data_IF_763097175857
#
_entry.id   IF_763097175857
#
_cell.length_a   1.000
_cell.length_b   1.000
_cell.length_c   1.000
_cell.angle_alpha   90.00
_cell.angle_beta   90.00
_cell.angle_gamma   90.00
#
_symmetry.space_group_name_H-M   'P 1'
#
loop_
_entity.id
_entity.type
_entity.pdbx_description
1 polymer ?
#
# COMPACT_ATOMS: atom_id res chain seq x y z
N UNK A 1 -34.19 29.07 -14.58
CA UNK A 1 -33.87 28.15 -13.44
C UNK A 1 -32.93 28.73 -12.71
N UNK A 2 -33.35 28.91 -11.67
CA UNK A 2 -31.99 29.66 -10.71
C UNK A 2 -30.82 28.24 -10.67
N UNK A 3 -29.98 29.01 -9.86
CA UNK A 3 -28.88 27.70 -9.20
C UNK A 3 -29.74 27.16 -8.40
N UNK A 4 -30.76 27.23 -7.38
CA UNK A 4 -31.26 26.79 -6.35
C UNK A 4 -32.38 26.22 -7.27
N UNK A 5 -33.04 26.44 -7.86
CA UNK A 5 -33.55 24.90 -8.22
C UNK A 5 -33.31 24.19 -8.97
N UNK A 6 -32.27 23.98 -9.69
CA UNK A 6 -31.46 22.22 -9.92
C UNK A 6 -30.63 22.11 -8.58
N UNK A 7 -30.10 22.42 -7.62
CA UNK A 7 -30.06 22.03 -6.68
C UNK A 7 -30.87 21.48 -5.49
N UNK A 8 -32.45 21.39 -5.63
CA UNK A 8 -33.75 21.03 -5.09
C UNK A 8 -33.98 19.71 -6.25
N UNK A 9 -33.56 20.08 -7.10
CA UNK A 9 -34.19 18.89 -8.10
C UNK A 9 -32.98 17.60 -8.57
N UNK A 10 -31.82 17.83 -8.63
CA UNK A 10 -30.88 16.91 -8.04
C UNK A 10 -30.80 16.47 -7.01
N UNK A 11 -31.63 16.73 -5.87
CA UNK A 11 -31.51 16.29 -4.37
C UNK A 11 -33.03 15.20 -5.10
N UNK A 12 -34.01 15.88 -5.18
CA UNK A 12 -35.32 14.95 -5.31
C UNK A 12 -35.07 13.46 -6.27
N UNK A 13 -33.93 14.04 -7.63
CA UNK A 13 -33.48 12.89 -8.06
C UNK A 13 -33.29 11.82 -7.13
N UNK A 14 -31.87 12.22 -7.08
CA UNK A 14 -30.86 11.11 -5.61
C UNK A 14 -31.99 10.31 -4.69
N UNK A 15 -33.18 11.19 -4.20
CA UNK A 15 -33.70 10.29 -2.80
C UNK A 15 -34.73 9.30 -4.15
N UNK A 16 -35.17 9.92 -4.82
CA UNK A 16 -36.15 8.92 -5.90
C UNK A 16 -35.57 7.68 -6.24
N UNK A 17 -34.01 7.98 -6.68
CA UNK A 17 -33.41 7.15 -6.92
C UNK A 17 -32.58 6.25 -5.57
N UNK A 18 -33.05 6.06 -4.66
CA UNK A 18 -32.88 6.42 -3.66
C UNK A 18 -30.84 6.11 -3.76
N UNK A 19 -29.70 6.75 -4.19
CA UNK A 19 -28.83 6.88 -4.30
C UNK A 19 -28.37 7.69 -2.91
N UNK A 20 -29.10 8.67 -1.90
CA UNK A 20 -28.79 9.10 -0.51
C UNK A 20 -27.58 9.59 -0.36
N UNK A 21 -26.55 10.45 -1.62
CA UNK A 21 -25.24 10.40 -1.86
C UNK A 21 -25.90 11.67 -1.20
N UNK A 22 -25.24 12.65 -0.20
CA UNK A 22 -25.19 14.19 -0.06
C UNK A 22 -24.03 14.45 -1.02
N UNK A 23 -24.69 15.82 -1.63
CA UNK A 23 -23.66 16.08 -2.76
C UNK A 23 -22.46 16.71 -2.04
N UNK A 24 -21.46 16.40 -3.17
CA UNK A 24 -20.41 16.59 -2.31
C UNK A 24 -19.68 17.94 -2.61
N UNK A 25 -19.04 19.04 -1.40
CA UNK A 25 -18.91 19.79 -0.99
C UNK A 25 -18.21 20.30 -2.15
N UNK A 26 -18.11 21.78 -2.24
CA UNK A 26 -17.14 22.72 -3.66
C UNK A 26 -16.23 22.41 -3.37
N UNK A 27 -15.54 22.39 -1.93
CA UNK A 27 -14.13 22.66 -1.43
C UNK A 27 -13.84 21.20 -1.43
N UNK A 28 -14.29 19.92 -1.80
CA UNK A 28 -14.21 18.72 -1.25
C UNK A 28 -12.21 18.53 -2.09
N UNK A 29 -11.60 17.35 -1.35
CA UNK A 29 -11.01 17.25 -1.83
C UNK A 29 -10.36 15.65 -2.25
N UNK A 30 -9.93 15.41 -3.18
CA UNK A 30 -9.77 13.54 -3.34
C UNK A 30 -9.24 13.65 -4.21
N UNK A 31 -8.14 12.36 -3.79
CA UNK A 31 -6.63 11.86 -4.83
C UNK A 31 -5.94 10.44 -4.44
N UNK A 32 -5.50 10.68 -4.92
CA UNK A 32 -4.59 9.06 -4.81
C UNK A 32 -3.08 8.98 -4.84
N UNK A 33 -2.79 8.44 -3.09
CA UNK A 33 -1.65 8.56 -2.21
C UNK A 33 -1.12 7.38 -2.62
N UNK A 34 -0.12 7.04 -3.78
CA UNK A 34 1.09 6.55 -3.48
C UNK A 34 1.84 5.93 -2.44
N UNK A 35 1.70 4.52 -1.78
CA UNK A 35 2.52 4.68 -0.61
C UNK A 35 3.80 3.75 -1.03
N UNK A 36 4.73 4.23 -0.60
CA UNK A 36 5.66 3.30 -1.36
C UNK A 36 7.01 3.12 -0.52
N UNK A 37 7.76 2.52 -0.34
CA UNK A 37 9.23 1.77 0.69
C UNK A 37 9.51 0.47 0.64
N UNK A 38 10.32 0.13 1.13
CA UNK A 38 11.24 -1.50 1.01
C UNK A 38 10.29 -2.07 1.85
N UNK A 39 10.59 -3.43 1.94
CA UNK A 39 9.94 -4.76 2.54
C UNK A 39 9.79 -4.34 3.70
N UNK A 40 8.72 -4.51 4.88
CA UNK A 40 8.45 -4.81 5.97
C UNK A 40 9.01 -3.02 6.90
N UNK A 41 9.04 -1.70 6.40
CA UNK A 41 9.10 -0.43 6.84
C UNK A 41 7.24 -0.37 7.57
N UNK A 42 6.92 -1.24 7.49
CA UNK A 42 5.08 -0.99 7.92
C UNK A 42 4.42 -0.34 7.21
N UNK A 43 4.33 -0.39 5.57
CA UNK A 43 3.26 0.48 4.98
C UNK A 43 1.57 0.05 4.70
N UNK A 44 1.74 -1.40 4.86
CA UNK A 44 0.16 -1.87 5.42
C UNK A 44 -0.61 -1.66 6.33
N UNK A 45 0.75 -1.29 7.27
CA UNK A 45 0.24 -0.94 8.90
C UNK A 45 -0.16 0.22 8.99
N UNK A 46 0.53 1.12 8.05
CA UNK A 46 0.23 2.62 8.06
C UNK A 46 -1.12 2.97 7.44
N UNK A 47 -1.32 1.96 6.46
CA UNK A 47 -2.54 2.30 5.44
C UNK A 47 -3.96 1.78 6.52
N UNK A 48 -3.74 0.87 6.83
CA UNK A 48 -4.78 0.46 7.71
C UNK A 48 -4.98 0.82 8.64
N UNK A 49 -3.95 1.77 9.48
CA UNK A 49 -4.23 2.90 10.59
C UNK A 49 -4.56 4.43 10.19
N UNK A 50 -4.62 4.61 8.90
CA UNK A 50 -4.87 5.76 8.36
C UNK A 50 -6.28 5.89 7.77
N UNK A 51 -6.34 4.65 7.35
CA UNK A 51 -8.07 4.09 6.68
C UNK A 51 -8.88 3.76 7.55
N UNK A 52 -8.43 3.16 9.10
CA UNK A 52 -9.24 3.04 10.23
C UNK A 52 -9.97 1.96 10.02
N UNK A 53 -9.49 0.92 9.27
CA UNK A 53 -9.95 -0.40 8.63
C UNK A 53 -9.24 -1.41 8.22
N UNK A 54 -8.47 -2.80 8.31
CA UNK A 54 -8.28 -3.90 8.36
C UNK A 54 -8.30 -3.88 6.22
N UNK A 55 -7.44 -3.28 5.36
CA UNK A 55 -7.70 -3.45 3.84
C UNK A 55 -6.22 -3.77 3.55
N UNK A 56 -5.41 -3.87 4.24
CA UNK A 56 -4.60 -4.61 3.60
C UNK A 56 -3.88 -6.25 5.15
N UNK A 57 -3.32 -6.94 4.62
CA UNK A 57 -2.53 -8.01 5.56
C UNK A 57 -1.39 -7.54 5.85
N UNK A 58 -0.99 -7.70 7.26
CA UNK A 58 -0.03 -7.82 8.03
C UNK A 58 1.12 -8.83 8.26
N UNK A 59 2.37 -8.79 8.13
CA UNK A 59 3.04 -10.29 8.57
C UNK A 59 4.40 -9.08 8.52
N UNK A 60 5.30 -9.64 9.78
CA UNK A 60 6.78 -9.44 9.55
C UNK A 60 7.35 -10.09 8.15
N UNK A 61 6.97 -11.22 7.40
CA UNK A 61 7.27 -11.65 6.67
C UNK A 61 7.97 -10.38 5.48
N UNK A 62 8.39 -10.97 4.73
CA UNK A 62 9.18 -10.09 3.41
C UNK A 62 8.02 -10.27 2.32
N UNK A 63 7.80 -9.58 1.29
CA UNK A 63 6.52 -9.76 0.26
C UNK A 63 5.48 -10.02 0.64
N UNK A 64 5.07 -9.53 1.79
CA UNK A 64 3.47 -9.36 2.10
C UNK A 64 2.81 -9.14 1.69
N UNK A 65 2.56 -7.91 1.15
CA UNK A 65 1.54 -7.09 -0.10
C UNK A 65 2.72 -7.57 -1.44
N UNK A 66 1.52 -7.85 -2.11
CA UNK A 66 2.50 -8.55 -3.79
C UNK A 66 1.40 -7.87 -4.78
N UNK A 67 0.18 -7.57 -4.59
CA UNK A 67 -0.38 -6.75 -5.45
C UNK A 67 -0.76 -4.90 -4.90
N UNK A 68 -1.29 -4.22 -5.85
CA UNK A 68 -2.02 -2.72 -5.39
C UNK A 68 -3.01 -3.23 -4.65
N UNK A 69 -3.04 -2.86 -3.48
CA UNK A 69 -4.30 -2.64 -3.06
C UNK A 69 -4.84 -1.04 -2.24
N UNK A 70 -5.99 -0.76 -2.80
CA UNK A 70 -6.86 0.47 -2.27
C UNK A 70 -7.36 0.43 -1.16
N UNK A 71 -6.65 1.61 -0.21
CA UNK A 71 -7.35 1.64 0.98
C UNK A 71 -8.08 3.15 0.97
N UNK A 72 -9.41 3.08 1.03
CA UNK A 72 -10.04 4.38 0.91
C UNK A 72 -10.46 4.66 2.07
N UNK A 73 -10.38 6.26 2.00
CA UNK A 73 -10.43 7.44 3.75
C UNK A 73 -11.29 8.34 3.17
N UNK A 74 -12.64 8.53 3.40
CA UNK A 74 -13.72 9.19 3.19
C UNK A 74 -13.80 10.14 4.66
N UNK A 75 -13.99 11.05 4.52
CA UNK A 75 -14.24 12.72 5.08
C UNK A 75 -15.42 13.32 4.77
N UNK A 76 -16.28 14.20 6.05
CA UNK A 76 -17.07 15.34 5.09
C UNK A 76 -16.31 15.77 3.74
N UNK A 77 -14.81 16.01 4.09
CA UNK A 77 -14.68 17.82 3.14
C UNK A 77 -13.10 16.88 2.03
N UNK A 78 -13.01 15.44 2.31
CA UNK A 78 -11.96 14.90 1.28
C UNK A 78 -12.69 13.36 1.65
N UNK A 79 -11.59 12.75 -0.04
CA UNK A 79 -11.71 11.44 0.15
C UNK A 79 -10.18 11.25 -0.39
N UNK A 80 -9.14 10.25 0.32
CA UNK A 80 -7.89 9.89 0.79
C UNK A 80 -7.77 8.46 -0.36
N UNK A 81 -7.58 7.68 -1.30
CA UNK A 81 -7.66 6.65 -1.90
C UNK A 81 -5.90 6.28 -1.76
N UNK A 82 -5.50 5.73 -0.87
CA UNK A 82 -4.06 5.14 -0.77
C UNK A 82 -3.74 4.20 -0.99
N UNK A 83 -2.66 3.91 -1.97
CA UNK A 83 -2.53 3.02 -3.04
C UNK A 83 -1.31 1.78 -2.56
N UNK A 84 -1.50 0.66 -1.19
CA UNK A 84 -0.75 0.01 -0.86
C UNK A 84 -0.19 -0.86 -2.04
N UNK A 85 1.05 -0.48 -2.00
CA UNK A 85 2.01 -1.31 -2.94
C UNK A 85 3.07 -2.04 -1.86
N UNK A 86 3.50 -3.57 -3.12
CA UNK A 86 4.32 -4.01 -2.74
C UNK A 86 6.21 -3.09 -2.09
N UNK A 87 6.46 -3.86 -1.47
CA UNK A 87 8.03 -3.17 -0.67
C UNK A 87 8.84 -3.39 -2.56
N UNK A 88 9.53 -1.79 -2.77
CA UNK A 88 10.67 -2.35 -3.64
C UNK A 88 11.91 -2.79 -3.45
N UNK A 89 12.05 -3.77 -4.62
CA UNK A 89 13.15 -4.84 -4.28
C UNK A 89 14.02 -4.97 -6.13
N UNK A 90 14.86 -5.32 -5.94
CA UNK A 90 14.85 -6.16 -7.17
C UNK A 90 14.40 -7.36 -8.09
N UNK A 91 13.69 -6.97 -9.28
CA UNK A 91 13.06 -7.92 -9.75
C UNK A 91 13.92 -9.44 -10.31
N UNK A 92 14.30 -10.39 -9.30
CA UNK A 92 15.07 -11.99 -9.94
C UNK A 92 13.69 -12.79 -10.62
N UNK A 93 12.79 -12.89 -10.46
CA UNK A 93 11.48 -13.51 -10.57
C UNK A 93 10.32 -13.26 -11.32
N UNK A 94 9.18 -14.15 -11.72
CA UNK A 94 7.96 -13.67 -12.46
C UNK A 94 7.37 -12.50 -11.38
N UNK A 95 7.43 -13.42 -10.20
CA UNK A 95 6.99 -12.76 -9.39
C UNK A 95 7.04 -11.29 -8.68
N UNK A 96 8.41 -11.49 -8.72
CA UNK A 96 9.45 -9.86 -8.91
C UNK A 96 8.90 -8.85 -9.39
N UNK A 97 8.65 -9.17 -10.76
CA UNK A 97 8.76 -8.53 -11.82
C UNK A 97 7.05 -8.20 -12.19
N UNK A 98 5.80 -8.64 -11.66
CA UNK A 98 5.07 -8.64 -11.24
C UNK A 98 4.48 -7.59 -10.03
N UNK A 99 5.50 -7.76 -9.16
CA UNK A 99 5.20 -6.40 -7.99
C UNK A 99 5.62 -5.50 -8.46
N UNK A 100 6.65 -5.28 -9.19
CA UNK A 100 7.62 -3.90 -9.66
C UNK A 100 6.58 -3.21 -10.42
N UNK A 101 5.56 -3.97 -11.34
CA UNK A 101 4.62 -3.26 -12.20
C UNK A 101 4.03 -2.85 -11.56
N UNK A 102 3.15 -3.07 -10.40
CA UNK A 102 2.11 -3.03 -9.33
C UNK A 102 2.51 -1.22 -8.92
N UNK A 103 3.97 -1.54 -8.29
CA UNK A 103 4.39 -0.15 -8.18
C UNK A 103 4.81 0.65 -8.77
N UNK A 104 4.91 0.70 -9.86
CA UNK A 104 4.61 1.63 -11.32
C UNK A 104 3.52 1.26 -11.98
N UNK A 105 2.67 1.16 -11.41
CA UNK A 105 1.54 1.64 -12.04
C UNK A 105 0.43 2.30 -11.16
N UNK A 106 1.02 2.25 -9.27
CA UNK A 106 -0.02 3.19 -8.23
C UNK A 106 1.13 4.41 -8.55
N UNK A 107 2.82 4.83 -9.10
CA UNK A 107 3.58 5.77 -8.98
C UNK A 107 3.10 6.79 -10.26
N UNK A 108 3.01 6.11 -11.46
CA UNK A 108 2.25 6.77 -12.26
C UNK A 108 0.95 7.55 -12.43
N UNK A 109 -0.29 7.03 -11.41
CA UNK A 109 -1.67 6.83 -11.63
C UNK A 109 -1.61 8.16 -10.40
N UNK A 110 -0.95 8.27 -9.06
CA UNK A 110 -1.03 9.06 -8.41
C UNK A 110 -0.97 10.56 -8.41
N UNK A 111 -1.46 11.37 -7.33
CA UNK A 111 -1.60 12.70 -6.94
C UNK A 111 -0.50 12.97 -6.09
N UNK A 112 -0.41 12.42 -5.21
CA UNK A 112 1.11 12.48 -3.91
C UNK A 112 1.72 10.81 -3.86
N UNK A 113 3.02 10.94 -3.33
CA UNK A 113 3.88 10.20 -2.81
C UNK A 113 4.28 10.02 -1.61
N UNK A 114 3.64 9.04 -0.51
CA UNK A 114 4.01 8.61 0.57
C UNK A 114 5.40 7.70 0.87
N UNK A 115 6.64 8.38 1.00
CA UNK A 115 7.41 7.43 1.16
C UNK A 115 7.96 7.16 2.68
N UNK A 116 7.62 5.72 2.66
CA UNK A 116 7.78 5.02 3.68
C UNK A 116 9.11 4.55 4.25
N UNK A 117 9.51 4.62 5.18
CA UNK A 117 10.54 4.41 6.01
C UNK A 117 10.71 3.86 7.63
N UNK A 118 12.05 2.54 7.76
CA UNK A 118 11.48 2.06 9.27
C UNK A 118 12.49 3.27 10.06
N UNK A 119 12.58 4.23 10.57
CA UNK A 119 13.57 5.10 11.39
C UNK A 119 14.05 4.80 12.87
N UNK A 120 13.38 3.38 12.61
CA UNK A 120 14.27 2.94 14.22
C UNK A 120 15.58 1.66 13.43
N UNK A 121 15.73 2.42 12.18
CA UNK A 121 17.13 1.78 11.87
C UNK A 121 18.11 2.87 10.98
N UNK A 122 19.08 2.94 10.86
CA UNK A 122 19.84 4.23 9.42
C UNK A 122 19.31 3.63 8.12
N UNK A 123 19.04 4.20 7.22
CA UNK A 123 18.59 4.05 6.17
C UNK A 123 19.97 3.66 5.15
N UNK A 124 19.40 2.38 4.32
CA UNK A 124 20.25 1.32 3.84
C UNK A 124 20.24 1.77 2.14
N UNK A 125 20.40 0.77 1.46
CA UNK A 125 20.65 0.77 0.05
C UNK A 125 19.19 0.46 -0.84
N UNK A 126 18.68 0.09 0.27
CA UNK A 126 17.10 -0.36 -0.58
C UNK A 126 16.36 0.86 -0.58
N UNK A 127 16.52 1.49 1.09
CA UNK A 127 15.84 2.93 1.10
C UNK A 127 16.35 4.12 -0.22
N UNK A 128 17.65 3.82 -0.45
CA UNK A 128 18.36 4.91 -1.65
C UNK A 128 17.72 4.67 -3.01
N UNK A 129 17.08 3.29 -3.47
CA UNK A 129 16.84 2.68 -4.36
C UNK A 129 15.33 3.18 -4.63
N UNK A 130 14.53 2.93 -3.69
CA UNK A 130 13.25 3.36 -3.39
C UNK A 130 13.16 5.06 -3.72
N UNK A 131 14.35 6.20 -2.87
CA UNK A 131 14.69 7.48 -3.15
C UNK A 131 14.51 8.22 -4.13
N UNK A 132 15.71 7.11 -5.47
CA UNK A 132 16.07 7.48 -6.47
C UNK A 132 15.25 7.17 -7.67
N UNK A 133 14.08 6.01 -7.57
CA UNK A 133 12.95 6.14 -7.80
C UNK A 133 11.93 6.95 -7.72
N UNK A 134 11.66 7.52 -6.85
CA UNK A 134 10.44 8.37 -6.41
C UNK A 134 11.22 9.68 -6.86
N UNK A 135 12.54 10.49 -6.97
CA UNK A 135 13.03 11.69 -6.84
C UNK A 135 12.47 12.34 -9.02
N UNK A 136 12.58 11.14 -9.36
CA UNK A 136 12.20 11.58 -10.89
C UNK A 136 10.44 11.98 -11.17
N UNK A 137 9.73 11.66 -10.05
CA UNK A 137 8.77 12.64 -10.17
C UNK A 137 7.86 13.63 -9.94
N UNK A 138 7.41 14.05 -10.80
CA UNK A 138 7.00 15.73 -10.23
C UNK A 138 5.89 15.35 -9.44
N UNK A 139 5.22 14.60 -8.70
CA UNK A 139 4.00 14.62 -7.79
C UNK A 139 4.98 15.30 -6.36
N UNK A 140 4.22 15.48 -5.09
CA UNK A 140 4.36 16.44 -3.96
C UNK A 140 4.81 14.86 -3.40
N UNK A 141 5.97 15.02 -2.84
CA UNK A 141 6.13 13.49 -1.85
C UNK A 141 6.65 14.24 -0.44
N UNK A 142 6.15 13.00 0.31
CA UNK A 142 6.02 12.80 2.12
C UNK A 142 7.26 11.75 2.19
N UNK A 143 7.65 12.00 3.46
CA UNK A 143 8.40 10.86 4.35
C UNK A 143 7.90 10.47 5.34
N UNK A 144 7.31 9.65 5.27
CA UNK A 144 6.53 8.80 6.89
C UNK A 144 7.45 8.23 6.94
N UNK A 145 8.55 8.77 8.44
CA UNK A 145 9.74 8.11 9.11
C UNK A 145 9.19 7.16 10.45
N UNK A 146 8.40 6.10 9.61
CA UNK A 146 7.16 5.17 10.53
C UNK A 146 8.09 3.89 11.67
N UNK A 147 7.96 3.49 12.45
CA UNK A 147 8.14 3.21 13.52
C UNK A 147 8.88 3.58 14.89
N UNK A 148 8.53 4.95 14.74
CA UNK A 148 9.00 5.65 15.74
C UNK A 148 8.92 5.50 17.29
N UNK A 149 7.92 4.05 17.80
CA UNK A 149 7.78 3.66 18.63
C UNK A 149 8.96 2.61 19.16
N UNK A 150 9.39 2.74 18.15
CA UNK A 150 11.19 1.51 18.78
C UNK A 150 12.47 2.21 18.13
N UNK A 151 12.33 3.73 18.21
CA UNK A 151 13.38 4.39 18.09
C UNK A 151 13.98 4.69 19.67
N UNK A 152 15.20 4.79 19.58
CA UNK A 152 15.79 5.11 20.65
C UNK A 152 16.03 6.24 21.04
N UNK A 153 16.06 7.10 22.01
CA UNK A 153 15.56 8.06 21.96
C UNK A 153 17.20 9.45 22.10
N UNK A 154 18.44 8.28 22.10
CA UNK A 154 19.21 8.62 22.03
C UNK A 154 20.11 8.88 20.38
N UNK A 155 19.62 8.16 19.24
CA UNK A 155 19.23 7.99 18.01
C UNK A 155 18.61 8.75 17.57
N UNK A 156 17.61 9.79 18.00
CA UNK A 156 16.77 10.42 16.99
C UNK A 156 17.16 11.47 15.74
N UNK A 157 18.10 12.24 16.41
CA UNK A 157 18.92 13.60 15.64
C UNK A 157 19.15 12.99 14.72
N UNK A 158 20.45 11.62 14.58
CA UNK A 158 21.03 10.97 13.90
C UNK A 158 19.97 10.42 12.75
N UNK A 159 19.13 9.59 13.00
CA UNK A 159 18.22 8.89 12.54
C UNK A 159 17.03 9.63 11.23
N UNK A 160 16.78 10.50 12.15
CA UNK A 160 15.52 11.63 11.25
C UNK A 160 16.69 12.13 10.37
N UNK A 161 17.80 12.85 10.77
CA UNK A 161 18.99 13.68 9.73
C UNK A 161 19.09 12.28 8.41
N UNK A 162 19.11 10.95 8.53
CA UNK A 162 19.55 10.45 7.93
C UNK A 162 18.91 10.02 6.97
N UNK A 163 17.42 9.76 7.37
CA UNK A 163 16.41 9.46 6.38
C UNK A 163 15.51 11.14 5.60
N UNK A 164 16.11 11.58 6.43
CA UNK A 164 15.42 13.06 5.51
C UNK A 164 16.67 13.32 4.19
N UNK A 165 17.55 12.96 4.29
CA UNK A 165 18.92 12.50 3.53
C UNK A 165 18.43 12.13 2.44
N UNK A 166 17.67 11.15 2.45
CA UNK A 166 17.03 10.47 1.80
C UNK A 166 16.37 11.33 0.13
N UNK A 167 15.90 12.23 0.43
CA UNK A 167 15.26 12.88 -0.65
C UNK A 167 15.85 14.56 -0.92
N UNK A 168 16.74 14.53 0.05
CA UNK A 168 18.14 15.71 -0.68
C UNK A 168 17.92 15.61 -2.07
N UNK A 169 18.24 17.04 -2.86
CA UNK A 169 18.60 17.21 -4.33
C UNK A 169 19.91 16.85 -3.78
N UNK A 170 20.25 15.46 -4.94
CA UNK A 170 21.87 15.22 -4.91
C UNK A 170 22.69 16.88 -4.90
N UNK A 171 23.61 16.89 -4.12
CA UNK A 171 24.44 17.74 -3.90
C UNK A 171 25.43 17.63 -5.09
N UNK A 172 25.70 18.73 -5.58
CA UNK A 172 26.75 18.17 -6.87
C UNK A 172 28.19 18.14 -6.39
N UNK A 173 28.61 17.31 -5.98
CA UNK A 173 29.61 16.49 -5.33
C UNK A 173 30.23 16.04 -6.23
N UNK A 174 31.12 16.11 -6.88
CA UNK A 174 32.15 15.50 -8.13
C UNK A 174 32.37 16.01 -9.59
N UNK A 175 32.38 17.66 -9.31
CA UNK A 175 33.09 17.61 -10.70
C UNK A 175 34.78 18.82 -10.42
N UNK A 176 35.21 18.07 -10.22
CA UNK A 176 36.88 17.97 -9.82
C UNK A 176 37.38 19.54 -10.62
N UNK A 177 37.87 19.88 -9.80
CA UNK A 177 38.72 21.76 -9.99
C UNK A 177 39.17 20.73 -11.66
N UNK A 178 39.20 21.45 -12.44
CA UNK A 178 40.21 21.82 -13.36
C UNK A 178 40.11 23.27 -13.72
N UNK A 179 41.36 23.59 -13.18
CA UNK A 179 41.88 25.39 -13.30
C UNK A 179 41.63 25.65 -15.03
N UNK A 180 40.75 27.21 -15.01
CA UNK A 180 40.68 27.81 -16.31
C UNK A 180 39.85 29.16 -15.74
N UNK A 181 41.20 30.23 -15.47
CA UNK A 181 40.75 31.61 -15.62
C UNK A 181 39.39 32.38 -16.35
N UNK A 182 38.44 33.05 -15.98
CA UNK A 182 37.82 33.51 -17.32
C UNK A 182 38.19 35.06 -17.53
N UNK A 183 37.89 35.30 -18.99
CA UNK A 183 37.94 35.74 -19.49
C UNK A 183 36.26 36.27 -19.31
N UNK A 184 36.28 37.62 -19.28
CA UNK A 184 35.20 38.53 -19.55
C UNK A 184 34.82 38.93 -20.85
N UNK A 185 33.41 38.94 -21.30
CA UNK A 185 32.59 39.78 -22.18
C UNK A 185 31.24 39.33 -22.18
N UNK A 186 30.68 40.58 -21.79
CA UNK A 186 29.20 40.90 -22.76
C UNK A 186 27.78 40.53 -21.94
N UNK A 187 27.43 41.44 -22.09
CA UNK A 187 25.57 41.16 -21.74
C UNK A 187 24.76 40.87 -22.81
N UNK A 188 23.89 39.87 -22.10
CA UNK A 188 22.68 38.97 -22.73
C UNK A 188 21.82 38.77 -22.12
N UNK A 189 21.12 39.49 -21.32
CA UNK A 189 19.83 39.30 -21.13
C UNK A 189 18.93 37.87 -21.31
N UNK A 190 19.38 36.81 -20.94
CA UNK A 190 18.33 35.58 -21.39
C UNK A 190 17.53 34.95 -19.83
N UNK A 191 16.35 35.18 -19.70
CA UNK A 191 15.61 35.05 -18.79
C UNK A 191 15.93 33.17 -18.77
N UNK A 192 16.67 33.01 -17.16
CA UNK A 192 16.86 31.49 -17.19
C UNK A 192 16.08 30.76 -16.75
N UNK A 193 14.57 29.63 -17.59
CA UNK A 193 13.57 29.35 -16.95
C UNK A 193 14.86 28.28 -16.57
N UNK A 194 14.37 28.23 -14.94
CA UNK A 194 14.99 27.48 -13.68
C UNK A 194 14.72 26.01 -14.03
N UNK A 195 15.06 25.05 -14.62
CA UNK A 195 14.23 23.45 -14.35
C UNK A 195 13.55 23.56 -12.93
N UNK A 196 12.68 23.26 -13.28
CA UNK A 196 11.68 22.85 -12.42
C UNK A 196 12.31 21.70 -10.96
N UNK A 197 12.63 22.75 -9.73
CA UNK A 197 14.08 21.77 -9.00
C UNK A 197 12.78 21.00 -8.52
N UNK A 198 13.15 19.85 -8.12
CA UNK A 198 12.72 18.71 -7.18
C UNK A 198 12.44 19.36 -5.92
N UNK A 199 10.84 19.93 -5.48
CA UNK A 199 10.20 20.25 -4.54
C UNK A 199 10.35 19.63 -3.40
N UNK A 200 11.77 19.31 -2.87
CA UNK A 200 11.68 18.69 -1.45
C UNK A 200 11.82 19.93 -0.21
N UNK A 201 10.68 19.71 0.38
CA UNK A 201 10.25 20.72 1.16
C UNK A 201 10.86 19.67 2.72
N UNK A 202 11.59 20.23 3.40
CA UNK A 202 11.70 19.41 4.88
C UNK A 202 10.37 19.90 5.80
N UNK A 203 9.34 20.44 5.40
CA UNK A 203 8.09 20.26 5.72
C UNK A 203 7.34 19.07 5.96
N UNK A 204 7.27 17.94 4.69
CA UNK A 204 6.81 17.08 4.50
C UNK A 204 7.40 15.73 5.03
N UNK A 205 8.17 15.86 5.90
CA UNK A 205 8.66 14.30 6.64
C UNK A 205 7.73 14.53 8.50
N UNK A 206 8.13 13.17 8.88
CA UNK A 206 7.34 12.93 9.73
C UNK A 206 7.73 11.56 10.59
N UNK A 207 7.72 12.00 11.42
CA UNK A 207 7.91 10.99 12.50
C UNK A 207 6.94 10.03 12.69
N UNK A 208 6.29 8.57 12.73
CA UNK A 208 5.16 8.06 12.48
C UNK A 208 5.04 6.86 13.49
N UNK A 209 4.15 6.42 13.83
CA UNK A 209 3.95 5.16 14.40
C UNK A 209 2.11 4.54 13.84
N UNK A 210 2.57 3.72 12.71
CA UNK A 210 1.59 2.77 12.27
C UNK A 210 0.82 1.74 13.51
N UNK A 211 1.48 1.32 14.27
CA UNK A 211 0.83 0.47 15.28
C UNK A 211 0.24 1.22 17.08
N UNK A 212 0.53 2.24 17.22
CA UNK A 212 0.27 3.32 18.44
C UNK A 212 -0.62 4.33 17.71
N UNK A 213 -0.40 4.70 16.25
CA UNK A 213 -1.29 5.84 16.22
C UNK A 213 -0.79 7.04 15.86
N UNK A 214 0.43 7.30 16.34
CA UNK A 214 1.50 8.84 16.31
C UNK A 214 1.38 9.27 14.90
N UNK A 215 1.31 10.55 15.23
CA UNK A 215 0.99 11.54 14.06
C UNK A 215 0.52 11.41 13.18
N UNK A 216 -0.23 10.38 12.98
CA UNK A 216 -1.18 9.71 12.08
C UNK A 216 -1.97 10.89 11.39
N UNK A 217 -2.75 11.92 12.07
CA UNK A 217 -3.85 13.23 11.91
C UNK A 217 -2.83 14.19 11.58
N UNK A 218 -1.88 14.19 11.75
CA UNK A 218 -0.80 15.76 11.21
C UNK A 218 -0.45 15.11 9.42
N UNK A 219 -0.06 13.64 9.67
CA UNK A 219 0.27 13.28 8.44
C UNK A 219 -0.52 13.56 7.71
N UNK A 220 -2.13 12.95 7.68
CA UNK A 220 -3.24 13.26 7.22
C UNK A 220 -3.45 14.53 6.28
N UNK A 221 -3.42 15.42 7.80
CA UNK A 221 -3.87 16.78 7.40
C UNK A 221 -2.53 17.56 6.30
N UNK A 222 -1.43 16.84 6.39
CA UNK A 222 -0.78 17.26 5.66
C UNK A 222 -1.06 17.00 3.87
N UNK A 223 -1.18 15.54 3.79
CA UNK A 223 -1.54 14.35 2.66
C UNK A 223 -2.64 15.58 1.93
N UNK A 224 -3.55 15.89 2.79
CA UNK A 224 -4.84 16.65 2.37
C UNK A 224 -4.78 17.67 1.71
N UNK A 225 -3.84 18.61 1.99
CA UNK A 225 -3.64 19.95 1.83
C UNK A 225 -3.13 20.13 0.45
N UNK A 226 -2.37 19.44 0.06
CA UNK A 226 -1.96 18.53 -1.17
C UNK A 226 -2.79 18.22 -2.59
N UNK A 227 -3.60 17.84 -1.91
CA UNK A 227 -4.50 16.73 -3.20
C UNK A 227 -5.37 17.87 -3.71
N UNK A 228 -5.83 17.32 -5.35
CA UNK A 228 -6.68 18.36 -5.98
C UNK A 228 -7.98 18.68 -5.39
N UNK A 229 -8.83 19.54 -5.62
CA UNK A 229 -10.46 19.58 -5.74
C UNK A 229 -10.79 18.36 -6.09
N UNK A 230 -11.73 17.70 -5.76
CA UNK A 230 -12.46 16.76 -6.70
C UNK A 230 -13.80 16.20 -6.33
N UNK A 231 -14.89 15.52 -6.97
CA UNK A 231 -15.57 14.82 -6.69
C UNK A 231 -15.44 13.33 -5.88
N UNK A 232 -16.02 12.90 -4.72
CA UNK A 232 -16.02 11.62 -3.61
C UNK A 232 -15.95 10.59 -5.16
N UNK A 233 -14.72 9.77 -4.96
CA UNK A 233 -14.74 8.79 -6.20
C UNK A 233 -16.13 7.16 -5.55
N UNK A 234 -15.92 7.36 -4.41
CA UNK A 234 -16.13 5.98 -3.67
C UNK A 234 -17.85 6.34 -2.95
N UNK A 235 -18.14 5.62 -2.63
CA UNK A 235 -19.40 5.74 -1.79
C UNK A 235 -18.71 5.74 -0.30
N UNK A 236 -19.40 6.83 0.41
CA UNK A 236 -19.39 6.50 2.06
C UNK A 236 -19.79 5.58 3.14
N UNK A 237 -18.54 5.06 3.56
CA UNK A 237 -18.64 4.15 4.06
C UNK A 237 -17.75 2.70 3.66
N UNK A 238 -17.38 2.91 1.92
CA UNK A 238 -16.39 1.43 1.39
C UNK A 238 -15.16 2.43 1.90
N UNK A 239 -14.40 1.25 2.50
CA UNK A 239 -13.11 1.19 2.99
C UNK A 239 -11.70 0.58 1.81
N UNK A 240 -12.16 0.01 1.02
CA UNK A 240 -11.34 -0.85 -0.34
C UNK A 240 -12.70 -1.18 -1.22
N UNK A 241 -11.58 -1.39 -2.53
CA UNK A 241 -12.05 -1.82 -3.72
C UNK A 241 -12.14 -3.30 -4.23
N UNK A 242 -11.30 -4.06 -2.94
CA UNK A 242 -11.04 -5.40 -3.14
C UNK A 242 -12.71 -6.25 -2.77
N UNK A 243 -12.92 -6.93 -3.71
CA UNK A 243 -14.12 -7.78 -3.52
C UNK A 243 -13.52 -9.34 -2.00
N UNK A 244 -14.89 -9.37 -1.54
CA UNK A 244 -14.73 -10.50 -0.70
C UNK A 244 -14.11 -11.84 -0.38
N UNK A 245 -13.78 -12.56 -1.93
CA UNK A 245 -13.02 -13.16 -2.29
C UNK A 245 -11.74 -13.19 -1.87
N UNK A 246 -11.34 -12.17 -2.57
CA UNK A 246 -10.01 -11.61 -2.43
C UNK A 246 -9.20 -11.10 -1.08
N UNK A 247 -10.47 -10.90 -0.54
CA UNK A 247 -9.82 -10.36 0.87
C UNK A 247 -9.66 -11.86 2.27
N UNK A 248 -10.82 -12.80 1.91
CA UNK A 248 -10.54 -13.75 1.99
C UNK A 248 -9.37 -15.02 2.10
N UNK A 249 -9.01 -15.11 0.85
CA UNK A 249 -7.73 -15.48 0.21
C UNK A 249 -6.81 -14.40 0.95
N UNK A 250 -6.00 -13.62 1.13
CA UNK A 250 -5.48 -13.00 1.51
C UNK A 250 -5.27 -13.24 3.75
N UNK A 251 -6.65 -12.81 3.98
CA UNK A 251 -6.75 -13.57 5.52
C UNK A 251 -6.35 -14.91 5.53
N UNK A 252 -6.23 -15.95 4.75
CA UNK A 252 -6.20 -17.24 4.66
C UNK A 252 -4.13 -17.14 4.22
N UNK A 253 -3.73 -16.42 3.46
CA UNK A 253 -2.46 -16.02 3.43
C UNK A 253 -1.57 -15.47 4.75
N UNK A 254 -2.61 -14.93 5.02
CA UNK A 254 -1.95 -13.77 6.21
C UNK A 254 -1.35 -14.92 7.40
N UNK A 255 -2.65 -15.92 7.90
CA UNK A 255 -2.27 -16.81 8.42
C UNK A 255 -1.31 -18.10 8.03
N UNK A 256 -1.37 -18.47 7.06
CA UNK A 256 0.22 -19.01 6.68
C UNK A 256 1.49 -18.55 6.59
N UNK A 257 1.65 -17.43 6.68
CA UNK A 257 2.79 -16.05 6.45
C UNK A 257 3.21 -16.58 8.19
N UNK A 258 2.31 -15.96 9.07
CA UNK A 258 2.05 -16.08 10.76
C UNK A 258 2.89 -17.37 11.24
N UNK A 259 2.23 -18.43 10.58
CA UNK A 259 2.44 -19.47 11.45
C UNK A 259 3.77 -20.66 10.67
N UNK A 260 4.08 -20.30 9.65
CA UNK A 260 4.66 -20.76 9.10
C UNK A 260 6.21 -20.43 8.57
N UNK A 261 7.30 -20.92 8.80
CA UNK A 261 8.93 -20.33 8.64
C UNK A 261 9.67 -20.53 7.68
N UNK A 262 10.93 -19.87 7.49
CA UNK A 262 11.99 -20.54 6.32
C UNK A 262 11.44 -20.06 5.40
N UNK A 263 11.70 -20.66 4.62
CA UNK A 263 11.49 -20.42 3.18
C UNK A 263 9.46 -21.00 2.79
N UNK A 264 9.33 -21.68 3.34
CA UNK A 264 7.76 -21.86 3.17
C UNK A 264 6.50 -20.59 2.91
N UNK A 265 6.87 -19.49 3.69
CA UNK A 265 6.16 -18.42 2.91
C UNK A 265 5.97 -17.57 2.51
N UNK A 266 7.50 -17.68 1.65
CA UNK A 266 7.79 -16.96 -0.09
C UNK A 266 7.12 -17.71 -0.76
N UNK A 267 7.25 -19.13 -0.72
CA UNK A 267 6.56 -20.06 -1.86
C UNK A 267 4.94 -19.94 -1.86
N UNK A 268 3.84 -19.70 -0.79
CA UNK A 268 2.80 -19.50 -0.83
C UNK A 268 1.98 -18.68 -1.49
N UNK A 269 0.88 -19.42 -2.16
CA UNK A 269 -0.33 -18.46 -2.86
C UNK A 269 -1.38 -19.40 -2.62
N UNK A 270 -2.54 -18.05 -2.45
CA UNK A 270 -4.31 -18.57 -1.98
C UNK A 270 -4.92 -18.45 -3.14
N UNK A 271 -6.00 -19.62 -3.59
CA UNK A 271 -6.81 -19.47 -4.27
C UNK A 271 -8.22 -19.82 -3.66
N UNK A 272 -9.71 -18.85 -4.16
CA UNK A 272 -10.92 -19.45 -3.63
C UNK A 272 -11.24 -20.33 -4.48
N UNK A 273 -11.57 -21.46 -4.79
CA UNK A 273 -12.20 -22.46 -5.46
C UNK A 273 -13.54 -22.73 -5.65
N UNK A 274 -14.49 -22.10 -4.32
CA UNK A 274 -15.73 -21.99 -4.33
C UNK A 274 -16.29 -21.15 -3.47
N UNK A 275 -17.34 -20.69 -3.05
CA UNK A 275 -18.25 -19.35 -2.39
C UNK A 275 -19.22 -19.85 -2.80
N UNK A 276 -20.37 -20.25 -1.70
CA UNK A 276 -21.42 -20.17 -1.54
C UNK A 276 -22.39 -19.85 -0.17
N UNK A 277 -23.07 -18.97 -0.46
CA UNK A 277 -24.56 -18.56 0.51
C UNK A 277 -25.42 -19.88 1.00
N UNK A 278 -24.89 -20.70 2.32
CA UNK A 278 -26.14 -21.36 2.39
C UNK A 278 -27.70 -20.81 3.06
N UNK A 279 -28.80 -21.36 2.75
CA UNK A 279 -29.83 -20.99 2.86
C UNK A 279 -30.26 -20.88 4.97
N UNK A 280 -29.13 -21.03 5.06
CA UNK A 280 -29.06 -20.64 6.43
C UNK A 280 -28.22 -19.19 7.14
N UNK A 281 -27.99 -19.02 5.72
CA UNK A 281 -27.42 -17.51 6.20
C UNK A 281 -25.24 -17.88 6.27
N UNK A 282 -24.94 -18.78 6.66
CA UNK A 282 -23.93 -19.36 6.39
C UNK A 282 -22.65 -19.26 5.23
N UNK A 283 -21.60 -18.26 5.22
CA UNK A 283 -21.49 -19.27 3.72
C UNK A 283 -20.20 -19.88 4.14
N UNK A 284 -20.27 -21.10 3.01
CA UNK A 284 -19.38 -21.63 2.24
C UNK A 284 -18.05 -21.11 1.59
N UNK A 285 -16.55 -21.48 2.41
CA UNK A 285 -15.53 -21.18 1.41
C UNK A 285 -14.51 -22.35 1.09
N UNK A 286 -14.54 -22.74 0.21
CA UNK A 286 -13.41 -23.83 -0.19
C UNK A 286 -12.12 -23.10 -1.00
N UNK A 287 -11.23 -23.23 -0.19
CA UNK A 287 -9.58 -22.08 -0.84
C UNK A 287 -8.39 -23.50 -0.60
N UNK A 288 -7.54 -22.77 -1.80
CA UNK A 288 -6.25 -24.13 -1.72
C UNK A 288 -5.43 -23.24 -1.89
N UNK A 289 -4.42 -23.98 -0.86
CA UNK A 289 -2.79 -23.26 -0.36
C UNK A 289 -1.50 -23.49 -1.11
N UNK A 290 -1.12 -22.83 -2.78
CA UNK A 290 -0.39 -23.62 -2.86
C UNK A 290 1.20 -23.66 -2.31
N UNK A 291 1.61 -24.34 -2.93
CA UNK A 291 3.62 -24.59 -2.36
C UNK A 291 4.50 -25.32 -3.36
N UNK A 292 5.80 -24.70 -3.47
CA UNK A 292 6.25 -25.15 -4.27
C UNK A 292 6.85 -26.60 -4.53
N UNK A 293 6.83 -27.27 -3.59
CA UNK A 293 7.59 -28.54 -3.13
C UNK A 293 6.37 -29.12 -2.05
N UNK A 294 6.74 -31.02 -2.52
CA UNK A 294 6.51 -31.78 -1.51
C UNK A 294 6.19 -31.47 -0.12
N UNK A 295 7.76 -31.24 0.57
CA UNK A 295 8.21 -31.17 1.66
C UNK A 295 7.62 -30.03 2.60
N UNK A 296 7.50 -28.84 1.29
CA UNK A 296 6.75 -27.66 1.74
C UNK A 296 5.36 -27.93 2.43
N UNK A 297 4.87 -28.57 1.53
CA UNK A 297 3.43 -29.60 1.67
C UNK A 297 3.18 -30.04 2.95
N UNK A 298 4.15 -30.89 2.91
CA UNK A 298 4.17 -31.59 4.58
C UNK A 298 4.05 -30.34 5.69
N UNK A 299 5.06 -29.71 5.60
CA UNK A 299 5.14 -28.42 6.41
C UNK A 299 3.90 -27.92 6.79
N UNK A 300 3.03 -27.37 5.54
CA UNK A 300 1.94 -26.94 5.54
C UNK A 300 0.65 -27.39 6.30
N UNK A 301 0.64 -28.60 5.85
CA UNK A 301 -0.29 -29.96 6.27
C UNK A 301 -0.09 -30.04 8.09
N UNK A 302 1.34 -30.23 8.30
CA UNK A 302 1.74 -30.63 9.86
C UNK A 302 1.28 -31.89 10.07
N UNK A 303 1.39 -32.42 11.29
CA UNK A 303 1.74 -33.59 11.95
C UNK A 303 0.12 -33.79 12.15
N UNK A 304 -0.70 -35.16 11.17
CA UNK A 304 -2.53 -34.92 11.88
C UNK A 304 -2.85 -33.69 11.18
N UNK A 305 -2.53 -33.36 10.51
CA UNK A 305 -3.11 -31.50 9.82
C UNK A 305 -3.38 -30.56 10.57
N UNK A 306 -2.49 -30.92 11.76
CA UNK A 306 -2.87 -29.42 12.76
C UNK A 306 -2.36 -28.07 11.93
N UNK A 307 -1.34 -28.20 11.31
CA UNK A 307 -1.25 -26.58 10.77
C UNK A 307 -1.77 -26.09 10.08
N UNK A 308 -2.66 -26.95 8.97
CA UNK A 308 -3.51 -26.74 8.31
C UNK A 308 -4.82 -25.65 8.96
N UNK A 309 -5.36 -27.14 9.91
CA UNK A 309 -6.63 -26.61 11.20
C UNK A 309 -6.10 -25.57 11.96
N UNK A 310 -4.92 -25.11 12.39
CA UNK A 310 -4.63 -23.82 12.69
C UNK A 310 -4.60 -22.48 12.05
N UNK A 311 -4.05 -22.71 10.79
CA UNK A 311 -4.12 -21.60 9.75
C UNK A 311 -6.07 -21.56 9.60
N UNK A 312 -6.68 -22.48 9.01
CA UNK A 312 -7.72 -22.17 8.85
C UNK A 312 -8.83 -21.77 10.06
N UNK A 313 -8.52 -21.90 11.32
CA UNK A 313 -9.66 -21.75 12.41
C UNK A 313 -9.39 -20.01 12.56
N UNK A 314 -7.77 -19.56 12.58
CA UNK A 314 -7.41 -18.31 12.88
C UNK A 314 -7.90 -17.64 11.40
N UNK A 315 -7.45 -17.88 10.48
CA UNK A 315 -8.29 -17.16 9.07
C UNK A 315 -9.69 -17.20 8.83
N UNK A 316 -10.50 -18.14 9.37
CA UNK A 316 -12.13 -18.20 9.31
C UNK A 316 -12.29 -17.16 10.44
N UNK A 317 -11.78 -17.00 11.74
CA UNK A 317 -12.57 -15.92 12.59
C UNK A 317 -12.07 -14.23 11.88
N UNK A 318 -11.08 -13.89 10.99
CA UNK A 318 -10.70 -12.58 10.19
C UNK A 318 -11.88 -12.48 9.24
N UNK A 319 -12.16 -13.47 8.75
CA UNK A 319 -13.30 -13.32 7.53
C UNK A 319 -14.38 -13.00 8.04
N UNK A 320 -15.09 -14.20 9.09
CA UNK A 320 -16.21 -13.90 9.62
C UNK A 320 -16.37 -12.56 10.42
N UNK A 321 -15.58 -11.66 10.68
CA UNK A 321 -15.19 -10.38 11.79
C UNK A 321 -15.67 -9.35 10.16
N UNK A 322 -14.49 -9.72 8.94
CA UNK A 322 -14.73 -8.94 7.61
C UNK A 322 -16.02 -8.97 7.44
N UNK A 323 -16.87 -10.29 7.03
CA UNK A 323 -18.08 -10.45 6.08
C UNK A 323 -19.40 -10.18 7.28
N UNK A 324 -19.34 -9.97 8.51
CA UNK A 324 -20.52 -10.39 9.44
C UNK A 324 -21.25 -11.25 9.72
N UNK A 325 -20.70 -12.24 9.26
CA UNK A 325 -21.52 -13.65 8.61
C UNK A 325 -20.43 -14.92 9.15
N UNK A 326 -21.09 -16.11 9.61
CA UNK A 326 -20.82 -17.52 10.15
C UNK A 326 -20.34 -17.78 8.69
N UNK A 327 -19.07 -18.43 8.96
CA UNK A 327 -18.51 -18.94 7.31
C UNK A 327 -17.83 -20.05 7.90
N UNK A 328 -18.09 -21.57 6.73
CA UNK A 328 -17.49 -22.83 7.07
C UNK A 328 -15.76 -22.12 5.96
N UNK A 329 -14.54 -22.42 6.74
CA UNK A 329 -13.60 -22.36 5.94
C UNK A 329 -12.93 -24.52 5.44
N UNK A 330 -13.07 -24.37 4.22
CA UNK A 330 -12.45 -25.87 4.31
C UNK A 330 -11.57 -25.60 3.61
N UNK A 331 -9.79 -25.85 3.40
CA UNK A 331 -8.59 -25.49 3.34
C UNK A 331 -8.07 -27.07 2.77
N UNK A 332 -7.56 -27.01 1.29
CA UNK A 332 -6.60 -27.98 0.54
C UNK A 332 -5.31 -26.92 0.54
N UNK A 333 -4.10 -27.70 0.63
CA UNK A 333 -3.12 -27.93 -0.23
C UNK A 333 -2.37 -28.32 -1.18
N UNK A 334 -1.90 -28.11 -1.96
CA UNK A 334 -1.73 -28.33 -3.32
C UNK A 334 -0.13 -28.06 -3.97
N UNK A 335 0.59 -28.59 -4.38
CA UNK A 335 1.93 -28.29 -4.84
C UNK A 335 1.95 -28.35 -6.37
N UNK A 336 2.77 -26.70 -6.57
CA UNK A 336 2.47 -26.22 -7.80
C UNK A 336 3.99 -25.76 -7.86
N UNK A 337 4.87 -26.73 -8.70
CA UNK A 337 6.15 -26.50 -9.11
C UNK A 337 6.63 -25.04 -9.56
N UNK A 338 7.65 -24.54 -9.09
CA UNK A 338 8.07 -22.78 -9.57
C UNK A 338 7.12 -21.85 -9.94
N UNK A 339 5.85 -22.32 -9.43
CA UNK A 339 4.84 -20.77 -9.68
C UNK A 339 4.82 -19.43 -10.03
N UNK A 340 6.36 -18.94 -9.26
CA UNK A 340 6.80 -17.90 -8.70
C UNK A 340 8.18 -17.51 -10.00
N UNK A 341 8.04 -18.22 -10.91
CA UNK A 341 9.20 -18.19 -12.34
C UNK A 341 7.99 -17.89 -13.32
N UNK A 342 7.29 -18.39 -13.01
CA UNK A 342 6.18 -18.53 -14.62
C UNK A 342 5.20 -17.05 -14.53
N UNK A 343 4.83 -16.19 -15.37
CA UNK A 343 3.99 -15.04 -15.88
C UNK A 343 3.09 -15.61 -15.78
N UNK A 344 2.36 -16.66 -16.51
CA UNK A 344 0.81 -16.88 -16.52
C UNK A 344 0.37 -17.45 -15.12
N UNK A 345 1.10 -18.07 -14.31
CA UNK A 345 0.59 -18.87 -13.00
C UNK A 345 0.65 -17.61 -11.96
N UNK A 346 1.73 -16.50 -12.23
CA UNK A 346 1.76 -15.68 -11.11
C UNK A 346 0.81 -15.04 -11.57
N UNK A 347 0.24 -14.42 -12.40
CA UNK A 347 -1.19 -13.32 -13.24
C UNK A 347 -2.33 -14.35 -12.15
N UNK A 348 -2.49 -15.53 -12.77
CA UNK A 348 -3.65 -16.15 -12.55
C UNK A 348 -3.95 -16.42 -10.55
N UNK A 349 -2.69 -16.45 -10.33
CA UNK A 349 -2.66 -16.85 -8.54
C UNK A 349 -3.34 -15.33 -8.10
N UNK A 350 -2.29 -14.12 -9.18
CA UNK A 350 -2.73 -12.97 -7.87
C UNK A 350 -4.01 -12.29 -8.42
N UNK A 351 -4.40 -12.66 -9.27
CA UNK A 351 -5.77 -11.98 -9.89
C UNK A 351 -6.67 -12.64 -10.07
N UNK A 352 -6.60 -13.92 -9.82
CA UNK A 352 -7.36 -15.14 -9.96
C UNK A 352 -8.90 -15.11 -9.09
N UNK A 353 -8.60 -14.32 -8.00
CA UNK A 353 -9.55 -14.06 -6.61
C UNK A 353 -10.39 -12.61 -6.79
N UNK A 354 -9.95 -12.33 -7.70
CA UNK A 354 -10.86 -10.68 -8.40
C UNK A 354 -12.04 -10.48 -9.08
#
# INVERSE_FOLDING_TARGET
MSEGERDDTDRLIADFLGTGEEPTPADHRSGYVAVVGKPNVGKSTLVNALVGHKVAIISPKPQTTRRRILGILTRPDAQVLFLDTPGVHEPKQALHRYMMREVDAALKDCDAVLFVTDVSRLPNDEDRRVAQRIARLSQPKFLAMNKADLLDPRDVIEHVAAHEALLAPASQEGRGAMGGAPRASEAGSRESVEPAGSIFNPQFSMLTSGTRGDNLDKLLSMLLATLPYGPRYFPPGQTTDQNERFLAAEFVREQALRFLEQEVPHGIAVTIEDWQTRPNGMIYIAATIYVERESQKGILIGKGGDMLKKIGANARKEIERELGAKVYLELWAKVRPGWRRDDALVARFLEGNS
#
